data_IF_174275955419
#
_entry.id   IF_174275955419
#
_cell.length_a   1.000
_cell.length_b   1.000
_cell.length_c   1.000
_cell.angle_alpha   90.00
_cell.angle_beta   90.00
_cell.angle_gamma   90.00
#
_symmetry.space_group_name_H-M   'P 1'
#
loop_
_entity.id
_entity.type
_entity.pdbx_description
1 polymer ?
#
# COMPACT_ATOMS: atom_id res chain seq x y z
N UNK A 1 -71.25 -24.12 -58.28
CA UNK A 1 -70.72 -22.57 -57.85
C UNK A 1 -69.67 -22.66 -57.11
N UNK A 2 -68.53 -22.54 -56.55
CA UNK A 2 -66.98 -23.27 -55.99
C UNK A 2 -66.46 -21.19 -55.60
N UNK A 3 -67.09 -20.67 -54.31
CA UNK A 3 -66.29 -19.54 -54.29
C UNK A 3 -65.26 -19.41 -53.96
N UNK A 4 -63.89 -19.16 -54.39
CA UNK A 4 -62.73 -18.64 -54.16
C UNK A 4 -62.71 -17.72 -52.82
N UNK A 5 -61.84 -17.41 -51.79
CA UNK A 5 -61.31 -16.36 -51.02
C UNK A 5 -59.84 -16.22 -50.77
N UNK A 6 -59.43 -15.35 -51.07
CA UNK A 6 -58.15 -15.03 -51.04
C UNK A 6 -57.50 -15.38 -49.94
N UNK A 7 -56.59 -15.57 -49.58
CA UNK A 7 -55.68 -15.35 -48.29
C UNK A 7 -54.67 -14.42 -48.37
N UNK A 8 -54.91 -13.33 -47.27
CA UNK A 8 -53.82 -11.87 -47.64
C UNK A 8 -52.47 -12.68 -46.00
N UNK A 9 -51.61 -13.23 -46.74
CA UNK A 9 -50.08 -13.13 -46.08
C UNK A 9 -50.03 -11.78 -45.45
N UNK A 10 -49.87 -11.72 -44.31
CA UNK A 10 -49.15 -10.82 -43.34
C UNK A 10 -47.83 -10.85 -43.26
N UNK A 11 -46.93 -10.04 -44.41
CA UNK A 11 -45.83 -10.37 -43.54
C UNK A 11 -45.04 -9.23 -42.76
N UNK A 12 -44.72 -9.87 -41.42
CA UNK A 12 -43.99 -9.30 -40.38
C UNK A 12 -43.03 -9.21 -40.44
N UNK A 13 -42.21 -7.47 -40.23
CA UNK A 13 -40.74 -7.31 -40.38
C UNK A 13 -40.73 -7.58 -39.35
N UNK A 14 -39.78 -8.52 -38.77
CA UNK A 14 -38.55 -8.51 -37.49
C UNK A 14 -37.53 -7.38 -37.58
N UNK A 15 -37.63 -6.20 -37.07
CA UNK A 15 -36.36 -5.54 -36.94
C UNK A 15 -36.27 -5.48 -35.88
N UNK A 16 -34.67 -6.38 -35.86
CA UNK A 16 -33.59 -6.93 -35.36
C UNK A 16 -33.15 -5.38 -34.12
N UNK A 17 -33.76 -5.32 -33.10
CA UNK A 17 -33.09 -4.40 -32.07
C UNK A 17 -31.24 -4.74 -31.60
N UNK A 18 -30.59 -4.20 -32.00
CA UNK A 18 -29.14 -4.84 -31.83
C UNK A 18 -29.01 -3.81 -30.58
N UNK A 19 -29.27 -4.95 -29.15
CA UNK A 19 -28.85 -4.06 -28.07
C UNK A 19 -27.29 -3.86 -27.79
N UNK A 20 -26.94 -2.65 -28.05
CA UNK A 20 -25.34 -2.95 -27.63
C UNK A 20 -24.76 -3.09 -26.36
N UNK A 21 -24.60 -3.86 -25.90
CA UNK A 21 -24.04 -3.99 -24.57
C UNK A 21 -22.78 -3.07 -24.08
N UNK A 22 -23.41 -2.69 -23.47
CA UNK A 22 -22.22 -1.33 -23.10
C UNK A 22 -21.12 -2.54 -22.21
N UNK A 23 -20.23 -2.39 -22.72
CA UNK A 23 -18.78 -2.91 -21.95
C UNK A 23 -18.50 -2.14 -20.75
N UNK A 24 -19.29 -2.90 -19.63
CA UNK A 24 -19.02 -2.38 -17.77
C UNK A 24 -17.63 -2.19 -18.09
N UNK A 25 -17.16 -1.01 -17.95
CA UNK A 25 -15.43 -0.36 -17.84
C UNK A 25 -15.18 -1.23 -16.53
N UNK A 26 -14.33 -2.21 -16.21
CA UNK A 26 -13.72 -2.44 -15.21
C UNK A 26 -13.52 -1.25 -14.24
N UNK A 27 -13.93 -0.83 -12.94
CA UNK A 27 -13.43 -0.15 -12.27
C UNK A 27 -11.64 -0.44 -12.11
N UNK A 28 -10.67 1.09 -12.86
CA UNK A 28 -9.45 0.76 -12.24
C UNK A 28 -8.79 0.19 -11.08
N UNK A 29 -8.39 -0.38 -11.07
CA UNK A 29 -7.42 -1.18 -9.73
C UNK A 29 -7.03 0.33 -8.84
N UNK A 30 -6.80 0.09 -7.63
CA UNK A 30 -7.22 1.16 -6.60
C UNK A 30 -6.09 0.62 -5.42
N UNK A 31 -4.91 1.06 -5.24
CA UNK A 31 -4.21 0.47 -4.28
C UNK A 31 -4.64 1.17 -2.72
N UNK A 32 -5.48 0.21 -1.48
CA UNK A 32 -5.38 0.35 -0.41
C UNK A 32 -4.66 0.95 0.24
N UNK A 33 -4.87 2.20 0.37
CA UNK A 33 -3.83 3.48 1.32
C UNK A 33 -4.58 3.30 2.75
N UNK A 34 -3.98 3.48 3.73
CA UNK A 34 -4.47 3.37 5.09
C UNK A 34 -3.36 5.05 5.64
N UNK A 35 -4.72 5.80 6.11
CA UNK A 35 -4.00 6.92 7.01
C UNK A 35 -3.90 6.03 8.55
N UNK A 36 -2.83 6.55 8.97
CA UNK A 36 -2.69 6.12 10.64
C UNK A 36 -2.72 7.48 11.79
N UNK A 37 -3.63 7.31 12.59
CA UNK A 37 -4.17 8.44 13.24
C UNK A 37 -4.48 9.70 12.11
N UNK A 38 -5.83 9.17 11.60
CA UNK A 38 -6.49 10.04 10.86
C UNK A 38 -7.16 10.94 11.56
N UNK A 39 -8.31 11.06 11.41
CA UNK A 39 -8.95 12.68 11.66
C UNK A 39 -9.68 12.04 12.67
N UNK A 40 -9.28 12.79 13.79
CA UNK A 40 -9.73 12.62 15.63
C UNK A 40 -10.84 12.90 15.81
N UNK A 41 -11.80 12.24 16.80
CA UNK A 41 -13.36 12.45 17.41
C UNK A 41 -13.00 14.07 17.94
N UNK A 42 -14.58 14.07 17.99
CA UNK A 42 -14.78 15.70 18.24
C UNK A 42 -15.48 16.59 17.08
N UNK A 43 -14.35 18.05 17.13
CA UNK A 43 -14.65 19.30 16.58
C UNK A 43 -13.69 18.54 14.82
N UNK A 44 -12.98 17.92 14.78
CA UNK A 44 -12.16 17.38 12.94
C UNK A 44 -13.15 16.35 12.64
N UNK A 45 -14.07 15.62 13.50
CA UNK A 45 -14.93 14.53 13.01
C UNK A 45 -15.94 15.25 12.10
N UNK A 46 -15.78 15.47 10.69
CA UNK A 46 -17.03 16.46 9.64
C UNK A 46 -16.52 15.56 8.18
N UNK A 47 -17.53 15.89 7.35
CA UNK A 47 -17.23 15.53 6.00
C UNK A 47 -16.63 16.22 5.35
N UNK A 48 -16.26 17.05 5.54
CA UNK A 48 -15.45 18.17 4.76
C UNK A 48 -13.38 17.44 4.63
N UNK A 49 -13.43 17.14 6.00
CA UNK A 49 -12.10 16.62 6.88
C UNK A 49 -11.97 14.92 6.17
N UNK A 50 -13.24 14.12 6.53
CA UNK A 50 -13.18 12.69 5.40
C UNK A 50 -12.48 13.00 3.99
N UNK A 51 -13.51 13.85 3.49
CA UNK A 51 -13.32 14.58 1.95
C UNK A 51 -12.22 14.92 1.72
N UNK A 52 -11.11 15.60 2.47
CA UNK A 52 -10.01 15.99 2.29
C UNK A 52 -9.16 14.86 2.35
N UNK A 53 -9.18 14.00 3.04
CA UNK A 53 -8.37 12.15 3.67
C UNK A 53 -8.68 12.08 2.09
N UNK A 54 -9.79 11.34 1.76
CA UNK A 54 -10.15 11.04 0.61
C UNK A 54 -9.06 11.72 -0.61
N UNK A 55 -9.20 12.94 -1.03
CA UNK A 55 -8.93 13.79 -1.73
C UNK A 55 -7.14 13.85 -2.35
N UNK A 56 -6.84 13.34 -1.02
CA UNK A 56 -5.01 12.74 -0.63
C UNK A 56 -4.63 11.68 -0.93
N UNK A 57 -5.88 10.94 -1.76
CA UNK A 57 -5.91 9.74 -1.87
C UNK A 57 -5.59 8.55 -1.18
N UNK A 58 -6.03 8.53 0.01
CA UNK A 58 -6.37 7.60 1.30
C UNK A 58 -7.75 7.11 0.75
N UNK A 59 -7.57 5.66 0.98
CA UNK A 59 -8.82 5.11 0.51
C UNK A 59 -9.36 3.80 2.04
N UNK A 60 -8.59 4.30 2.91
CA UNK A 60 -8.54 3.92 4.35
C UNK A 60 -8.30 5.13 5.64
N UNK A 61 -9.31 4.65 6.72
CA UNK A 61 -8.98 5.90 7.65
C UNK A 61 -8.65 4.79 9.07
N UNK A 62 -7.88 5.62 10.29
CA UNK A 62 -7.62 4.54 11.36
C UNK A 62 -7.75 6.08 12.08
N UNK A 63 -8.17 5.56 13.13
CA UNK A 63 -7.81 6.50 14.61
C UNK A 63 -8.16 6.23 15.41
N UNK A 64 -7.34 6.10 17.02
CA UNK A 64 -7.79 5.67 17.95
C UNK A 64 -8.95 6.71 19.05
N UNK A 65 -10.57 5.70 18.61
CA UNK A 65 -11.58 6.10 19.34
C UNK A 65 -12.25 5.31 20.77
N UNK A 66 -11.89 6.16 21.51
CA UNK A 66 -11.98 5.17 22.89
C UNK A 66 -13.71 5.66 23.12
N UNK A 67 -14.57 5.83 22.29
CA UNK A 67 -15.85 5.93 22.78
C UNK A 67 -16.53 5.57 21.57
N UNK A 68 -18.00 4.35 21.41
CA UNK A 68 -18.43 3.91 20.69
C UNK A 68 -19.06 4.72 19.81
N UNK A 69 -19.59 5.87 20.01
CA UNK A 69 -20.35 6.85 19.44
C UNK A 69 -18.94 7.42 18.48
N UNK A 70 -18.09 7.46 19.02
CA UNK A 70 -17.31 8.35 17.72
C UNK A 70 -16.95 7.46 16.75
N UNK A 71 -16.77 6.42 17.30
CA UNK A 71 -16.21 5.19 16.27
C UNK A 71 -17.24 4.98 15.01
N UNK A 72 -18.98 4.86 15.43
CA UNK A 72 -19.72 5.24 15.19
C UNK A 72 -20.00 5.75 13.86
N UNK A 73 -19.62 7.86 14.53
CA UNK A 73 -19.78 8.81 13.63
C UNK A 73 -18.50 8.27 12.28
N UNK A 74 -17.27 7.78 12.85
CA UNK A 74 -16.03 7.79 11.61
C UNK A 74 -16.63 6.71 10.91
N UNK A 75 -17.54 5.81 11.22
CA UNK A 75 -17.87 4.69 9.70
C UNK A 75 -18.99 5.13 9.07
N UNK A 76 -19.76 6.44 9.67
CA UNK A 76 -20.73 7.24 9.05
C UNK A 76 -20.11 8.56 7.79
N UNK A 77 -19.07 9.21 8.70
CA UNK A 77 -18.36 9.71 7.78
C UNK A 77 -17.54 9.27 6.20
N UNK A 78 -16.78 8.06 6.63
CA UNK A 78 -16.34 6.98 6.35
C UNK A 78 -16.66 7.05 4.76
N UNK A 79 -18.51 6.06 5.28
CA UNK A 79 -19.03 5.68 4.30
C UNK A 79 -19.54 7.10 2.77
N UNK A 80 -20.31 8.46 3.67
CA UNK A 80 -20.55 9.43 3.33
C UNK A 80 -19.37 9.92 1.97
N UNK A 81 -18.09 9.81 2.15
CA UNK A 81 -17.07 10.08 1.68
C UNK A 81 -16.44 9.34 0.40
N UNK A 82 -17.10 7.55 1.08
CA UNK A 82 -16.41 6.86 -0.01
C UNK A 82 -15.39 6.09 0.40
N UNK A 83 -14.66 6.52 1.85
CA UNK A 83 -13.85 5.90 2.60
C UNK A 83 -14.14 4.62 3.18
N UNK A 84 -13.78 4.38 3.86
CA UNK A 84 -13.56 3.11 4.88
C UNK A 84 -12.64 2.93 5.89
N UNK A 85 -13.52 2.68 6.97
CA UNK A 85 -12.47 2.49 8.24
C UNK A 85 -11.94 1.48 9.10
N UNK A 86 -10.94 1.35 9.86
CA UNK A 86 -10.32 0.26 10.43
C UNK A 86 -11.23 0.38 11.70
N UNK A 87 -11.95 0.16 12.05
CA UNK A 87 -12.84 0.51 13.54
C UNK A 87 -12.42 -0.10 14.72
N UNK A 88 -12.28 0.66 15.28
CA UNK A 88 -11.86 0.36 16.72
C UNK A 88 -12.56 1.19 17.82
N UNK A 89 -13.33 0.43 19.08
CA UNK A 89 -13.40 1.10 20.04
C UNK A 89 -13.60 0.01 21.14
N UNK A 90 -13.66 0.68 22.25
CA UNK A 90 -13.62 -0.37 24.15
C UNK A 90 -14.67 -1.42 23.81
N UNK A 91 -16.11 -1.05 23.52
CA UNK A 91 -16.96 -2.52 23.18
C UNK A 91 -16.65 -3.37 22.01
N UNK A 92 -15.63 -3.66 20.90
CA UNK A 92 -14.66 -4.24 20.08
C UNK A 92 -14.15 -5.39 20.99
N UNK A 93 -13.63 -4.70 22.18
CA UNK A 93 -12.48 -5.99 22.91
C UNK A 93 -13.62 -6.69 23.76
N UNK A 94 -14.11 -6.17 24.64
CA UNK A 94 -15.16 -6.22 25.91
C UNK A 94 -16.23 -7.45 25.45
N UNK A 95 -16.85 -7.07 24.41
CA UNK A 95 -18.20 -7.77 24.24
C UNK A 95 -18.28 -7.68 22.39
N UNK A 96 -16.73 -8.19 21.76
CA UNK A 96 -16.92 -8.56 20.23
C UNK A 96 -17.78 -9.15 19.50
N UNK A 97 -18.75 -9.98 19.19
CA UNK A 97 -19.67 -10.43 19.05
C UNK A 97 -20.80 -9.62 19.09
N UNK A 98 -21.31 -9.17 19.81
CA UNK A 98 -22.48 -7.89 20.44
C UNK A 98 -22.30 -6.60 19.05
N UNK A 99 -21.03 -5.99 19.61
CA UNK A 99 -20.31 -4.72 18.53
C UNK A 99 -20.24 -5.54 17.35
N UNK A 100 -19.07 -6.38 17.03
CA UNK A 100 -19.47 -6.77 15.59
C UNK A 100 -20.92 -6.65 14.72
N UNK A 101 -22.20 -7.58 15.64
CA UNK A 101 -23.52 -7.67 14.99
C UNK A 101 -24.32 -6.18 14.48
N UNK A 102 -23.55 -5.02 15.20
CA UNK A 102 -24.14 -3.91 15.07
C UNK A 102 -23.66 -3.01 14.12
N UNK A 103 -22.25 -3.41 13.58
CA UNK A 103 -21.31 -2.72 12.51
C UNK A 103 -20.83 -3.50 11.40
N UNK A 104 -21.36 -4.71 11.59
CA UNK A 104 -20.89 -5.55 10.28
C UNK A 104 -20.94 -5.33 8.77
N UNK A 105 -22.47 -4.51 8.85
CA UNK A 105 -23.17 -4.64 8.05
C UNK A 105 -22.93 -3.11 7.02
N UNK A 106 -22.54 -2.48 8.22
CA UNK A 106 -21.97 -0.87 7.78
C UNK A 106 -21.09 -0.60 6.76
N UNK A 107 -21.89 0.13 5.57
CA UNK A 107 -20.66 0.43 4.26
C UNK A 107 -19.71 1.30 4.61
N UNK A 108 -19.38 2.52 5.88
CA UNK A 108 -17.73 2.51 5.85
C UNK A 108 -16.95 1.56 6.80
N UNK A 109 -17.86 0.41 6.60
CA UNK A 109 -16.85 -0.57 7.47
C UNK A 109 -15.70 -1.22 6.43
N UNK A 110 -14.21 -1.41 6.75
CA UNK A 110 -13.32 -1.86 5.96
C UNK A 110 -12.36 -3.05 6.52
N UNK A 111 -12.36 -2.86 8.13
CA UNK A 111 -11.53 -3.98 9.17
C UNK A 111 -11.99 -3.51 10.44
N UNK A 112 -11.60 -4.75 11.02
CA UNK A 112 -11.52 -4.72 12.84
C UNK A 112 -10.14 -4.66 13.39
N UNK A 113 -9.93 -3.05 13.69
CA UNK A 113 -8.42 -3.04 14.78
C UNK A 113 -8.43 -4.13 15.94
N UNK A 114 -6.73 -4.72 16.12
CA UNK A 114 -7.23 -5.80 17.36
C UNK A 114 -5.69 -4.76 17.91
N UNK A 115 -4.51 -4.60 17.80
CA UNK A 115 -3.77 -4.26 18.51
C UNK A 115 -2.31 -4.09 17.54
N UNK A 116 -1.34 -2.73 17.66
CA UNK A 116 -0.39 -2.20 17.86
C UNK A 116 0.67 -2.98 18.47
N UNK A 117 1.70 -3.41 17.69
CA UNK A 117 3.28 -4.03 18.11
C UNK A 117 2.76 -4.99 19.28
N UNK A 118 1.98 -6.14 19.12
CA UNK A 118 2.09 -7.23 20.15
C UNK A 118 3.17 -7.96 20.84
N UNK A 119 3.69 -8.19 21.49
CA UNK A 119 4.86 -9.58 21.83
C UNK A 119 4.16 -10.75 21.81
N UNK A 120 5.08 -11.48 21.66
CA UNK A 120 4.39 -13.00 21.50
C UNK A 120 3.60 -13.11 22.59
N UNK A 121 3.81 -12.62 23.75
CA UNK A 121 3.26 -13.18 25.31
C UNK A 121 1.69 -12.79 24.53
N UNK A 122 1.46 -11.96 23.61
CA UNK A 122 -0.03 -11.24 23.62
C UNK A 122 -0.74 -12.40 22.64
N UNK A 123 0.03 -12.89 21.89
CA UNK A 123 -0.67 -13.44 20.25
C UNK A 123 -1.63 -14.20 20.93
N UNK A 124 -1.74 -15.15 21.97
CA UNK A 124 -2.89 -16.21 22.21
C UNK A 124 -4.23 -15.67 22.86
N UNK A 125 -4.01 -14.59 23.17
CA UNK A 125 -4.81 -13.84 24.05
C UNK A 125 -5.77 -12.95 22.60
N UNK A 126 -4.92 -12.41 21.71
CA UNK A 126 -5.44 -11.74 20.67
C UNK A 126 -6.02 -13.07 19.05
N UNK A 127 -5.49 -14.07 19.52
CA UNK A 127 -5.94 -14.75 18.70
C UNK A 127 -7.46 -15.65 19.11
N UNK A 128 -7.66 -15.38 20.32
CA UNK A 128 -9.36 -15.49 20.86
C UNK A 128 -9.84 -14.40 20.79
N UNK A 129 -9.43 -13.28 20.58
CA UNK A 129 -10.06 -12.22 19.89
C UNK A 129 -10.73 -12.08 18.57
N UNK A 130 -9.10 -12.31 18.08
CA UNK A 130 -9.64 -12.24 16.38
C UNK A 130 -10.76 -13.46 15.83
N UNK A 131 -10.82 -14.47 16.78
CA UNK A 131 -11.77 -15.69 16.32
C UNK A 131 -13.66 -15.22 16.33
N UNK A 132 -13.61 -14.77 17.98
CA UNK A 132 -14.29 -13.93 18.74
C UNK A 132 -15.70 -13.33 17.47
N UNK A 133 -14.41 -12.50 16.51
CA UNK A 133 -14.42 -11.32 15.89
C UNK A 133 -15.33 -11.95 14.13
N UNK A 134 -14.53 -12.93 14.15
CA UNK A 134 -14.57 -13.40 12.77
C UNK A 134 -15.63 -14.51 12.39
N UNK A 135 -16.01 -14.97 13.96
CA UNK A 135 -17.00 -15.76 13.67
C UNK A 135 -18.68 -14.69 14.05
N UNK A 136 -18.33 -13.78 14.27
CA UNK A 136 -19.90 -13.19 13.63
C UNK A 136 -19.59 -12.36 12.67
N UNK A 137 -18.46 -12.13 12.10
CA UNK A 137 -18.41 -11.64 10.56
C UNK A 137 -17.20 -12.08 9.71
N UNK A 138 -17.24 -12.69 8.22
CA UNK A 138 -16.84 -13.22 7.72
C UNK A 138 -16.20 -12.47 6.83
N UNK A 139 -16.68 -11.39 6.68
CA UNK A 139 -16.27 -10.59 4.94
C UNK A 139 -15.51 -9.20 5.74
N UNK A 140 -15.38 -8.83 6.83
CA UNK A 140 -14.21 -8.07 6.82
C UNK A 140 -13.42 -8.68 7.93
N UNK A 141 -11.93 -8.36 7.81
CA UNK A 141 -10.78 -9.19 7.97
C UNK A 141 -10.50 -8.17 9.58
N UNK A 142 -9.74 -8.85 10.09
CA UNK A 142 -9.21 -8.47 11.61
C UNK A 142 -7.91 -7.53 10.87
N UNK A 143 -7.58 -6.57 11.50
CA UNK A 143 -6.49 -6.18 11.23
C UNK A 143 -5.41 -5.71 12.79
N UNK A 144 -3.91 -6.15 12.31
CA UNK A 144 -3.07 -6.28 13.75
C UNK A 144 -1.54 -5.41 12.72
N UNK A 145 -0.65 -4.79 13.53
CA UNK A 145 0.60 -3.94 13.02
C UNK A 145 1.51 -5.15 13.76
N UNK A 146 2.26 -5.75 13.39
CA UNK A 146 3.59 -6.37 14.23
C UNK A 146 4.82 -5.28 13.89
N UNK A 147 5.47 -5.76 15.03
CA UNK A 147 6.94 -5.14 15.20
C UNK A 147 8.16 -5.45 14.18
N UNK A 148 8.59 -4.12 13.87
CA UNK A 148 10.14 -4.42 12.98
C UNK A 148 10.95 -5.34 13.45
N UNK A 149 11.91 -5.55 12.38
CA UNK A 149 13.30 -6.04 12.61
C UNK A 149 13.90 -6.05 13.73
N UNK A 150 13.98 -4.84 13.66
CA UNK A 150 14.95 -4.38 14.89
C UNK A 150 14.37 -4.14 16.26
N UNK A 151 13.24 -4.63 16.51
CA UNK A 151 12.98 -4.29 17.74
C UNK A 151 13.18 -6.38 18.56
N UNK A 152 13.90 -6.92 17.78
CA UNK A 152 14.22 -8.16 17.81
C UNK A 152 15.66 -7.88 18.14
N UNK A 153 16.09 -9.21 19.02
CA UNK A 153 17.79 -9.02 19.13
C UNK A 153 18.53 -10.13 17.90
N UNK A 154 17.85 -10.32 17.04
CA UNK A 154 18.28 -11.47 15.67
C UNK A 154 17.11 -11.03 14.90
N UNK A 155 17.63 -11.48 13.52
CA UNK A 155 16.60 -11.29 12.08
C UNK A 155 15.90 -13.22 12.16
N UNK A 156 16.63 -13.80 13.37
CA UNK A 156 16.05 -15.32 13.34
C UNK A 156 14.86 -15.04 14.17
N UNK A 157 15.09 -14.68 15.34
CA UNK A 157 14.05 -14.03 16.66
C UNK A 157 12.88 -13.36 15.80
N UNK A 158 12.71 -12.62 14.84
CA UNK A 158 11.88 -11.55 14.43
C UNK A 158 11.21 -12.50 13.07
N UNK A 159 11.65 -13.57 12.57
CA UNK A 159 11.07 -14.77 11.37
C UNK A 159 10.11 -15.23 12.49
N UNK A 160 10.90 -15.55 13.89
CA UNK A 160 9.99 -16.30 14.77
C UNK A 160 8.54 -15.94 15.04
N UNK A 161 8.84 -14.78 15.44
CA UNK A 161 7.36 -13.98 15.88
C UNK A 161 6.56 -13.69 14.39
N UNK A 162 7.29 -13.78 13.31
CA UNK A 162 5.87 -13.35 11.98
C UNK A 162 5.56 -14.91 11.92
N UNK A 163 6.32 -16.11 12.01
CA UNK A 163 5.54 -17.46 12.07
C UNK A 163 5.10 -17.65 13.32
N UNK A 164 4.70 -17.35 14.52
CA UNK A 164 4.17 -17.71 15.30
C UNK A 164 2.80 -16.99 15.51
N UNK A 165 2.66 -15.33 14.91
CA UNK A 165 1.99 -14.70 14.78
C UNK A 165 0.93 -15.38 13.77
N UNK A 166 1.63 -15.62 12.55
CA UNK A 166 0.45 -16.38 11.73
C UNK A 166 0.37 -17.82 12.03
N UNK A 167 1.00 -18.55 13.11
CA UNK A 167 0.45 -20.20 13.15
C UNK A 167 -1.18 -19.53 14.29
N UNK A 168 -0.84 -18.59 15.19
CA UNK A 168 -1.89 -18.68 16.14
C UNK A 168 -2.86 -17.72 16.21
N UNK A 169 -2.68 -16.44 14.95
CA UNK A 169 -3.84 -15.48 15.29
C UNK A 169 -4.40 -15.57 13.74
N UNK A 170 -3.44 -16.23 12.78
CA UNK A 170 -4.00 -16.73 11.23
C UNK A 170 -5.10 -15.29 10.57
N UNK A 171 -4.47 -14.41 10.94
CA UNK A 171 -5.08 -13.20 9.63
C UNK A 171 -4.69 -13.75 8.17
N UNK A 172 -5.55 -13.07 7.47
CA UNK A 172 -5.27 -12.97 6.25
C UNK A 172 -4.25 -12.63 5.37
N UNK A 173 -3.66 -11.45 6.01
CA UNK A 173 -2.80 -10.10 5.67
C UNK A 173 -1.24 -10.31 7.15
N UNK A 174 -0.45 -9.83 6.88
CA UNK A 174 0.38 -9.68 8.01
C UNK A 174 0.56 -7.61 7.50
N UNK A 175 0.64 -7.01 8.56
CA UNK A 175 1.14 -6.00 8.73
C UNK A 175 1.82 -5.07 9.47
N UNK A 176 3.04 -4.61 9.32
CA UNK A 176 4.07 -3.80 10.00
C UNK A 176 4.50 -2.29 9.85
N UNK A 177 5.70 -2.09 10.61
CA UNK A 177 5.87 -0.62 10.44
C UNK A 177 7.17 -0.68 10.51
N UNK A 178 8.23 0.44 9.03
CA UNK A 178 9.75 0.40 9.67
C UNK A 178 10.30 1.80 8.67
N UNK A 179 10.39 2.62 9.89
CA UNK A 179 10.81 4.13 9.09
C UNK A 179 12.00 3.98 8.56
N UNK A 180 12.50 3.97 7.44
CA UNK A 180 13.76 3.59 6.70
C UNK A 180 14.96 5.36 7.38
N UNK A 181 14.23 6.54 7.11
CA UNK A 181 14.81 7.92 7.31
C UNK A 181 15.15 8.28 8.54
N UNK A 182 16.19 8.67 8.94
CA UNK A 182 16.97 9.35 9.88
C UNK A 182 17.76 10.41 9.66
N UNK A 183 17.94 11.21 10.70
CA UNK A 183 18.26 12.59 10.57
C UNK A 183 19.47 12.80 11.42
N UNK A 184 20.80 12.62 11.84
CA UNK A 184 21.37 13.18 13.05
C UNK A 184 22.49 14.71 12.58
N UNK A 185 21.93 15.65 13.34
CA UNK A 185 22.57 16.81 12.45
C UNK A 185 22.11 17.13 11.42
N UNK A 186 22.97 17.46 10.16
CA UNK A 186 22.78 18.25 8.80
C UNK A 186 23.05 16.57 7.81
N UNK A 187 22.98 15.32 8.28
CA UNK A 187 23.29 13.80 8.18
C UNK A 187 22.20 13.32 7.62
N UNK A 188 21.58 13.43 6.54
CA UNK A 188 20.23 12.18 6.55
C UNK A 188 20.69 10.78 5.94
N UNK A 189 20.81 10.00 6.25
CA UNK A 189 20.84 8.43 6.56
C UNK A 189 19.57 7.39 6.08
N UNK A 190 19.92 5.82 5.56
CA UNK A 190 18.92 5.11 5.63
C UNK A 190 19.15 3.83 6.57
N UNK A 191 18.26 3.62 7.65
CA UNK A 191 18.44 2.76 8.86
C UNK A 191 19.19 1.60 7.62
N UNK A 192 20.01 0.71 8.20
CA UNK A 192 20.32 -0.46 7.73
C UNK A 192 20.31 -1.45 7.68
N UNK A 193 19.03 -1.60 8.57
CA UNK A 193 17.88 -3.10 8.68
C UNK A 193 17.11 -3.21 7.88
N UNK A 194 16.59 -1.48 6.77
CA UNK A 194 15.46 -1.35 6.17
C UNK A 194 15.11 -2.15 5.08
N UNK A 195 16.23 -2.82 4.19
CA UNK A 195 16.00 -4.31 2.97
C UNK A 195 16.27 -5.05 3.89
N UNK A 196 16.75 -5.50 5.33
CA UNK A 196 16.52 -6.61 5.43
C UNK A 196 15.04 -6.75 5.70
N UNK A 197 14.51 -6.19 6.60
CA UNK A 197 12.96 -5.88 6.71
C UNK A 197 12.26 -6.29 5.85
N UNK A 198 12.18 -5.43 4.73
CA UNK A 198 11.16 -5.70 3.64
C UNK A 198 11.96 -7.48 3.14
N UNK A 199 12.90 -7.81 2.91
CA UNK A 199 13.26 -8.88 2.43
C UNK A 199 12.67 -10.17 3.59
N UNK A 200 12.88 -10.17 4.75
CA UNK A 200 11.77 -11.19 5.19
C UNK A 200 10.62 -11.35 5.38
N UNK A 201 9.90 -9.65 5.62
CA UNK A 201 8.58 -9.59 5.68
C UNK A 201 7.81 -10.16 4.03
N UNK A 202 8.72 -9.87 2.35
CA UNK A 202 8.64 -10.16 1.69
C UNK A 202 8.37 -11.85 1.21
N UNK A 203 9.53 -12.49 1.28
CA UNK A 203 9.65 -13.84 1.42
C UNK A 203 8.54 -14.57 2.47
N UNK A 204 8.47 -14.10 3.46
CA UNK A 204 7.70 -15.16 4.70
C UNK A 204 5.98 -14.48 3.96
N UNK A 205 5.63 -13.39 3.41
CA UNK A 205 4.26 -13.35 2.75
C UNK A 205 3.96 -14.30 1.49
N UNK A 206 5.13 -14.22 1.15
CA UNK A 206 5.47 -15.14 -0.29
C UNK A 206 4.80 -16.74 0.02
N UNK A 207 5.59 -17.35 1.00
CA UNK A 207 5.96 -18.52 1.36
C UNK A 207 4.53 -19.72 2.10
N UNK A 208 3.61 -17.99 2.88
CA UNK A 208 2.54 -18.08 3.13
C UNK A 208 1.45 -17.67 1.96
N UNK A 209 1.52 -17.51 1.25
CA UNK A 209 0.43 -16.84 0.28
C UNK A 209 -0.69 -15.96 0.61
N UNK A 210 0.54 -14.89 1.30
CA UNK A 210 -0.43 -13.34 2.00
C UNK A 210 -0.24 -12.47 1.72
N UNK A 211 -0.75 -11.40 1.44
CA UNK A 211 -0.39 -9.70 1.11
C UNK A 211 0.28 -9.55 2.00
N UNK A 212 1.05 -8.93 2.16
CA UNK A 212 1.77 -7.59 3.06
C UNK A 212 0.99 -6.40 2.91
N UNK A 213 0.89 -5.77 4.24
CA UNK A 213 1.05 -4.03 4.50
C UNK A 213 2.32 -3.44 4.80
N UNK A 214 2.32 -2.36 4.56
CA UNK A 214 3.68 -1.71 5.35
C UNK A 214 4.20 0.24 5.30
N UNK A 215 4.41 0.28 6.18
CA UNK A 215 3.98 1.64 6.69
C UNK A 215 5.07 2.75 5.66
N UNK A 216 4.88 3.94 5.46
CA UNK A 216 6.12 4.87 5.25
C UNK A 216 5.19 6.29 6.70
N UNK A 217 6.17 6.70 6.87
CA UNK A 217 6.71 7.74 7.83
C UNK A 217 6.39 9.13 7.15
N UNK A 218 5.24 9.49 7.35
CA UNK A 218 4.56 11.36 6.94
C UNK A 218 4.89 12.06 7.88
N UNK A 219 5.41 11.86 8.73
CA UNK A 219 5.26 12.94 10.47
C UNK A 219 6.36 12.56 11.10
N UNK A 220 7.40 13.96 11.34
CA UNK A 220 8.55 14.19 11.80
C UNK A 220 8.45 13.91 13.41
N UNK A 221 9.24 13.08 14.00
CA UNK A 221 9.50 13.06 15.24
C UNK A 221 10.75 12.72 15.35
N UNK A 222 11.48 12.47 16.85
CA UNK A 222 12.74 12.00 17.34
C UNK A 222 13.81 12.43 16.22
N UNK A 223 14.36 11.20 15.88
CA UNK A 223 15.67 11.56 14.79
C UNK A 223 15.05 11.39 13.47
N UNK A 224 13.74 11.46 13.05
CA UNK A 224 13.03 11.45 11.72
C UNK A 224 12.71 12.48 11.84
N UNK A 225 13.20 13.47 10.77
CA UNK A 225 12.89 14.56 9.37
C UNK A 225 11.75 14.98 8.94
N UNK A 226 11.43 16.04 8.41
CA UNK A 226 10.48 16.34 8.07
C UNK A 226 10.40 15.66 6.51
N UNK A 227 9.65 15.15 6.57
CA UNK A 227 9.33 14.31 5.00
C UNK A 227 9.31 15.34 3.79
N UNK A 228 10.15 14.20 2.87
CA UNK A 228 10.53 15.40 1.60
C UNK A 228 9.63 14.11 0.29
N UNK A 229 9.34 14.71 -0.47
CA UNK A 229 8.78 13.86 -1.90
C UNK A 229 9.96 12.29 -2.34
N UNK A 230 11.26 12.51 -1.71
CA UNK A 230 11.78 11.59 -2.27
C UNK A 230 11.93 10.56 -1.34
N UNK A 231 11.88 11.15 -0.09
CA UNK A 231 12.00 10.15 1.33
C UNK A 231 10.79 9.27 1.44
N UNK A 232 9.77 10.17 0.74
CA UNK A 232 8.39 8.91 1.33
C UNK A 232 8.34 8.27 -0.53
N UNK A 233 8.99 8.54 -1.96
CA UNK A 233 9.05 8.13 -2.97
C UNK A 233 9.79 6.62 -2.55
N UNK A 234 11.02 6.69 -1.55
CA UNK A 234 11.71 5.04 -1.57
C UNK A 234 10.70 4.62 -0.71
N UNK A 235 10.33 5.18 0.62
CA UNK A 235 9.74 4.04 1.69
C UNK A 235 8.46 3.32 0.21
N UNK A 236 7.54 4.21 0.01
CA UNK A 236 6.48 3.59 -1.07
C UNK A 236 6.23 2.65 -2.09
N UNK A 237 7.77 2.87 -2.81
CA UNK A 237 8.29 2.05 -3.80
C UNK A 237 8.84 0.97 -3.61
N UNK A 238 9.35 1.08 -2.59
CA UNK A 238 10.46 0.02 -2.22
C UNK A 238 9.28 -1.44 -1.58
N UNK A 239 8.33 -0.70 -0.57
CA UNK A 239 7.24 -1.44 -0.04
C UNK A 239 6.93 -2.19 -1.44
N UNK A 240 5.93 -1.57 -2.54
CA UNK A 240 5.67 -1.75 -3.61
C UNK A 240 6.20 -2.94 -4.37
N UNK A 241 7.81 -2.71 -4.48
CA UNK A 241 8.76 -3.15 -5.72
C UNK A 241 8.40 -4.58 -4.52
N UNK A 242 8.65 -4.90 -3.17
CA UNK A 242 8.79 -5.76 -2.27
C UNK A 242 7.73 -6.46 -2.51
N UNK A 243 6.25 -6.25 -2.90
CA UNK A 243 5.48 -6.88 -2.93
C UNK A 243 3.74 -6.61 -2.31
N UNK A 244 4.51 -5.65 -1.64
CA UNK A 244 3.02 -4.88 -0.70
C UNK A 244 1.77 -4.63 -1.71
N UNK A 245 0.60 -4.87 -0.53
CA UNK A 245 -0.72 -4.66 -1.16
C UNK A 245 -1.52 -3.97 -0.67
N UNK A 246 -0.82 -3.22 0.60
CA UNK A 246 -1.85 -1.95 0.82
C UNK A 246 -0.17 -1.10 1.41
N UNK A 247 -0.94 0.16 1.60
CA UNK A 247 0.65 1.30 1.75
C UNK A 247 -0.68 1.76 2.90
N UNK A 248 0.56 2.43 4.05
CA UNK A 248 -0.10 3.06 5.15
C UNK A 248 1.29 3.95 5.77
N UNK A 249 0.33 5.00 6.37
CA UNK A 249 0.76 6.45 6.44
C UNK A 249 1.01 6.26 8.23
N UNK A 250 2.23 6.40 8.80
CA UNK A 250 2.40 7.15 10.05
C UNK A 250 2.96 9.03 9.73
N UNK A 251 2.21 9.63 9.88
CA UNK A 251 -0.16 9.91 10.00
C UNK A 251 -0.11 10.75 9.66
N UNK A 252 -1.27 10.71 9.62
CA UNK A 252 -1.87 11.68 8.84
C UNK A 252 -2.07 12.99 9.19
N UNK A 253 -2.72 13.01 10.74
CA UNK A 253 -2.67 13.88 11.59
C UNK A 253 -1.96 13.65 12.78
N UNK A 254 -1.25 14.72 12.69
CA UNK A 254 -0.52 14.96 14.01
C UNK A 254 -0.81 14.75 15.34
N UNK A 255 -0.08 13.49 15.51
CA UNK A 255 -0.86 12.75 17.01
C UNK A 255 -0.49 13.93 18.43
N UNK A 256 0.29 15.23 18.39
CA UNK A 256 0.61 15.85 19.71
C UNK A 256 1.66 15.89 19.64
N UNK A 257 2.36 16.27 20.54
CA UNK A 257 3.86 16.59 21.06
C UNK A 257 4.27 15.98 22.52
N UNK A 258 3.67 15.36 23.26
CA UNK A 258 4.10 15.14 24.38
C UNK A 258 4.52 14.15 24.61
N UNK A 259 4.83 13.05 23.53
CA UNK A 259 5.59 11.84 24.15
C UNK A 259 6.98 12.27 23.08
N UNK A 260 6.96 12.55 21.46
CA UNK A 260 7.84 12.54 20.36
C UNK A 260 7.76 13.94 19.69
N UNK A 261 7.41 14.40 20.23
CA UNK A 261 7.21 16.26 19.33
C UNK A 261 6.86 15.73 17.95
N UNK A 262 6.20 15.54 17.62
CA UNK A 262 5.54 15.18 16.31
C UNK A 262 5.17 16.47 15.84
N UNK A 263 5.77 16.68 14.61
CA UNK A 263 5.66 18.10 13.67
C UNK A 263 5.23 17.68 12.22
N UNK A 264 5.02 18.29 11.67
CA UNK A 264 5.43 18.28 10.08
C UNK A 264 4.11 16.90 9.90
N UNK A 265 3.13 16.91 10.34
CA UNK A 265 2.29 15.58 9.54
C UNK A 265 1.44 16.52 8.20
N UNK A 266 0.74 15.90 7.88
CA UNK A 266 -0.16 16.06 6.28
C UNK A 266 -1.15 17.01 7.38
N UNK A 267 -1.44 17.17 8.20
CA UNK A 267 -2.14 17.83 8.99
C UNK A 267 -1.70 18.28 10.70
N UNK A 268 -1.54 19.25 10.76
CA UNK A 268 -1.38 19.96 11.75
C UNK A 268 -2.44 18.89 13.42
N UNK A 269 -2.33 19.79 13.86
CA UNK A 269 -2.88 19.20 15.27
C UNK A 269 -4.17 20.48 15.37
N UNK A 270 -3.97 21.73 15.15
CA UNK A 270 -4.86 22.63 14.85
C UNK A 270 -5.69 22.40 13.43
N UNK A 271 -5.37 21.32 12.80
CA UNK A 271 -6.40 21.35 11.67
C UNK A 271 -5.61 21.37 10.56
N UNK A 272 -5.03 22.67 10.41
CA UNK A 272 -4.08 23.33 9.11
C UNK A 272 -3.14 22.18 8.38
N UNK A 273 -3.25 22.37 6.80
CA UNK A 273 -2.34 21.21 6.20
C UNK A 273 -0.63 22.04 6.33
N UNK A 274 0.16 20.90 6.65
CA UNK A 274 1.69 21.69 6.62
C UNK A 274 2.06 21.26 5.02
N UNK A 275 3.14 21.31 4.37
CA UNK A 275 3.51 21.31 3.41
C UNK A 275 4.12 19.54 2.92
N UNK A 276 3.68 18.75 3.62
CA UNK A 276 3.63 17.33 3.83
C UNK A 276 2.35 16.85 2.89
N UNK A 277 1.19 17.79 3.18
CA UNK A 277 -0.37 16.90 2.95
C UNK A 277 0.18 17.46 0.91
N UNK A 278 0.44 18.03 0.42
CA UNK A 278 0.68 18.05 -1.30
C UNK A 278 1.38 17.11 -1.58
N UNK A 279 2.52 17.25 -1.02
CA UNK A 279 3.61 16.02 -1.10
C UNK A 279 2.92 14.56 -1.10
N UNK A 280 2.31 14.54 0.15
CA UNK A 280 1.53 12.90 0.32
C UNK A 280 0.27 12.79 -0.91
N UNK A 281 -0.39 13.66 -1.56
CA UNK A 281 -1.84 13.90 -2.00
C UNK A 281 -0.78 13.54 -3.99
N UNK A 282 0.57 14.11 -4.09
CA UNK A 282 0.93 14.16 -5.61
C UNK A 282 1.33 12.47 -5.27
N UNK A 283 1.80 11.88 -4.28
CA UNK A 283 2.64 10.49 -4.56
C UNK A 283 1.64 9.57 -4.48
N UNK A 284 0.43 10.06 -3.79
CA UNK A 284 -0.73 8.36 -3.76
C UNK A 284 -1.25 8.87 -5.60
N UNK A 285 -1.72 10.22 -5.84
CA UNK A 285 -1.70 9.95 -7.02
C UNK A 285 -0.82 9.28 -8.47
N UNK A 286 0.30 9.33 -8.37
CA UNK A 286 1.23 8.62 -8.82
C UNK A 286 1.90 7.46 -8.63
N UNK A 287 0.76 7.02 -7.54
CA UNK A 287 1.15 5.66 -7.13
C UNK A 287 -0.36 4.76 -7.66
N UNK A 288 -1.29 5.38 -7.60
CA UNK A 288 -2.72 5.10 -7.78
C UNK A 288 -2.76 4.77 -9.63
N UNK A 289 -1.90 5.81 -10.26
CA UNK A 289 -2.08 5.65 -11.84
C UNK A 289 -1.11 4.87 -12.56
N UNK A 290 -0.41 4.11 -11.18
CA UNK A 290 0.28 2.86 -11.41
C UNK A 290 0.30 1.77 -10.76
N UNK A 291 -1.37 1.78 -10.69
CA UNK A 291 -1.87 0.38 -9.88
C UNK A 291 -2.28 -0.70 -10.44
N UNK A 292 -2.41 -0.58 -11.58
CA UNK A 292 -1.96 -1.90 -12.23
C UNK A 292 -0.82 -2.69 -12.43
N UNK A 293 0.56 -2.00 -12.29
CA UNK A 293 1.46 -2.81 -11.65
C UNK A 293 1.70 -3.44 -10.39
N UNK A 294 1.39 -2.56 -9.71
CA UNK A 294 1.30 -3.31 -8.26
C UNK A 294 0.26 -4.24 -7.79
N UNK A 295 -0.98 -3.83 -7.51
CA UNK A 295 -1.97 -4.46 -7.35
C UNK A 295 -2.01 -5.81 -7.67
N UNK A 296 -2.03 -6.39 -6.94
CA UNK A 296 -2.25 -8.29 -7.36
C UNK A 296 -1.04 -8.41 -7.98
N UNK A 297 0.04 -7.85 -7.99
CA UNK A 297 1.10 -7.93 -8.43
C UNK A 297 2.03 -9.70 -7.48
N UNK A 298 2.71 -10.44 -7.90
CA UNK A 298 3.52 -11.04 -7.60
C UNK A 298 4.93 -11.29 -7.54
N UNK A 299 5.78 -10.54 -6.78
CA UNK A 299 7.44 -10.82 -6.80
C UNK A 299 8.08 -12.04 -6.96
N UNK A 300 8.55 -12.17 -8.40
CA UNK A 300 9.25 -13.45 -9.11
C UNK A 300 10.81 -13.20 -8.79
N UNK A 301 11.63 -11.97 -8.35
CA UNK A 301 12.70 -12.15 -8.29
C UNK A 301 13.44 -10.46 -7.47
N UNK A 302 13.81 -10.67 -6.70
CA UNK A 302 14.37 -9.03 -6.02
C UNK A 302 15.86 -9.06 -5.77
N UNK A 303 16.52 -8.04 -6.11
CA UNK A 303 18.27 -7.94 -6.19
C UNK A 303 18.51 -6.28 -6.04
N UNK A 304 19.63 -6.54 -5.90
CA UNK A 304 20.37 -4.87 -5.57
C UNK A 304 21.85 -4.98 -6.34
N UNK A 305 21.86 -3.70 -6.66
CA UNK A 305 22.87 -3.35 -7.70
C UNK A 305 23.88 -2.36 -6.72
N UNK A 306 25.04 -2.22 -7.05
CA UNK A 306 25.98 -0.84 -7.00
C UNK A 306 27.55 -1.56 -5.75
N UNK A 307 28.05 -1.09 -5.47
CA UNK A 307 29.28 -1.81 -4.92
C UNK A 307 29.30 -2.89 -3.57
N UNK A 308 28.62 -1.82 -3.05
CA UNK A 308 27.77 -1.77 -1.18
C UNK A 308 26.19 -3.03 -1.39
N UNK A 309 25.56 -4.13 -1.17
CA UNK A 309 24.97 -5.20 -1.12
C UNK A 309 24.07 -4.57 0.21
N UNK A 310 22.88 -4.16 0.42
CA UNK A 310 22.68 -3.67 1.49
C UNK A 310 22.29 -5.73 2.36
N UNK A 311 22.37 -5.58 3.40
CA UNK A 311 22.40 -6.21 4.48
C UNK A 311 21.02 -7.04 4.68
N UNK A 312 21.22 -9.12 4.42
CA UNK A 312 20.13 -9.73 3.93
C UNK A 312 19.23 -10.05 2.61
N UNK A 313 19.83 -8.67 1.37
CA UNK A 313 19.72 -8.93 0.65
C UNK A 313 20.88 -9.43 -0.87
N UNK A 314 20.02 -9.82 -1.77
CA UNK A 314 21.07 -10.54 -3.11
C UNK A 314 21.38 -9.78 -3.89
N UNK A 315 22.97 -9.56 -4.64
CA UNK A 315 23.42 -8.91 -5.81
C UNK A 315 22.83 -9.20 -7.03
N UNK A 316 22.52 -8.54 -7.67
CA UNK A 316 22.20 -8.47 -9.17
C UNK A 316 23.15 -9.17 -9.83
N UNK A 317 22.97 -10.98 -10.33
CA UNK A 317 24.05 -11.59 -11.18
C UNK A 317 23.64 -11.64 -12.61
N UNK A 318 22.02 -11.73 -12.91
CA UNK A 318 21.63 -11.89 -14.61
C UNK A 318 20.62 -11.06 -14.48
N UNK A 319 20.91 -10.11 -15.92
CA UNK A 319 19.65 -9.21 -15.94
C UNK A 319 18.25 -9.94 -16.29
N UNK A 320 17.53 -8.82 -15.33
CA UNK A 320 15.68 -9.46 -16.02
C UNK A 320 15.73 -9.71 -17.79
N UNK A 321 14.88 -10.34 -17.98
CA UNK A 321 14.55 -10.50 -19.41
C UNK A 321 13.92 -9.81 -20.10
N UNK A 322 14.46 -9.41 -21.49
CA UNK A 322 14.59 -8.27 -22.16
C UNK A 322 15.01 -6.73 -21.59
N UNK A 323 15.74 -6.48 -20.24
CA UNK A 323 16.86 -5.72 -20.05
C UNK A 323 18.37 -6.42 -20.69
N UNK A 324 18.64 -5.55 -21.60
CA UNK A 324 20.08 -5.50 -22.61
C UNK A 324 21.37 -5.09 -21.93
N UNK A 325 21.13 -3.82 -20.91
CA UNK A 325 21.99 -3.47 -20.18
C UNK A 325 21.35 -2.63 -18.93
N UNK A 326 22.08 -3.08 -18.03
CA UNK A 326 21.78 -1.90 -16.50
C UNK A 326 22.78 -1.59 -16.00
N UNK A 327 23.91 -0.50 -15.90
CA UNK A 327 24.69 0.36 -15.63
C UNK A 327 23.80 1.33 -14.92
N UNK A 328 24.42 0.98 -13.21
CA UNK A 328 24.71 1.96 -12.35
C UNK A 328 25.52 2.74 -11.98
N UNK A 329 26.67 2.81 -12.24
CA UNK A 329 27.86 3.23 -12.34
C UNK A 329 27.94 2.92 -10.61
N UNK A 330 28.21 1.78 -10.33
CA UNK A 330 28.19 1.19 -8.63
C UNK A 330 27.66 1.90 -7.97
N UNK A 331 26.95 2.48 -7.92
CA UNK A 331 25.38 3.34 -7.17
C UNK A 331 24.86 2.13 -6.87
N UNK A 332 23.39 2.05 -5.54
CA UNK A 332 22.87 1.09 -5.36
C UNK A 332 21.10 0.95 -5.99
N UNK A 333 20.87 0.39 -6.60
CA UNK A 333 19.61 0.20 -7.13
C UNK A 333 18.83 -0.75 -6.57
N UNK A 334 17.70 -0.69 -6.17
CA UNK A 334 16.78 -2.32 -6.05
C UNK A 334 16.30 -2.71 -7.54
N UNK A 335 16.04 -3.86 -7.91
CA UNK A 335 15.60 -4.16 -9.29
C UNK A 335 14.87 -5.46 -9.04
N UNK A 336 13.64 -5.21 -8.80
CA UNK A 336 12.59 -5.87 -8.52
C UNK A 336 12.00 -6.53 -9.68
N UNK A 337 11.53 -7.95 -10.09
CA UNK A 337 10.90 -8.49 -11.23
C UNK A 337 9.54 -8.80 -10.71
N UNK A 338 8.54 -8.25 -11.13
CA UNK A 338 7.24 -8.36 -11.00
C UNK A 338 5.58 -8.80 -11.82
N UNK A 339 5.39 -9.98 -11.56
CA UNK A 339 4.02 -10.55 -12.70
C UNK A 339 2.46 -10.10 -12.56
N UNK A 340 2.09 -9.44 -12.85
CA UNK A 340 0.19 -9.12 -12.98
C UNK A 340 -0.71 -9.17 -13.77
N UNK A 341 -0.98 -10.24 -13.73
CA UNK A 341 -2.36 -10.51 -14.78
C UNK A 341 -1.57 -11.16 -16.30
N UNK A 342 -0.61 -11.67 -15.72
CA UNK A 342 0.00 -12.75 -16.84
C UNK A 342 0.79 -11.62 -17.61
N UNK A 343 1.27 -9.99 -17.42
CA UNK A 343 2.19 -9.04 -18.07
C UNK A 343 3.68 -9.48 -16.84
N UNK A 344 4.81 -9.14 -17.27
CA UNK A 344 5.94 -9.64 -16.26
C UNK A 344 6.20 -7.33 -16.32
N UNK A 345 6.60 -6.98 -15.13
CA UNK A 345 7.44 -5.57 -15.18
C UNK A 345 8.66 -6.15 -14.10
N UNK A 346 9.59 -4.89 -14.92
CA UNK A 346 10.82 -4.66 -14.09
C UNK A 346 10.76 -3.49 -13.69
N UNK A 347 11.22 -3.26 -12.10
CA UNK A 347 11.16 -2.22 -11.29
C UNK A 347 12.89 -1.49 -11.15
N UNK A 348 12.86 -0.79 -11.10
CA UNK A 348 14.60 -0.23 -11.06
C UNK A 348 14.23 1.23 -10.49
N UNK A 349 14.73 0.86 -8.75
CA UNK A 349 14.74 1.72 -7.90
C UNK A 349 16.01 2.35 -7.04
N UNK A 350 15.97 3.88 -7.07
CA UNK A 350 17.21 4.47 -6.44
C UNK A 350 17.42 4.19 -5.29
N UNK A 351 17.80 3.73 -4.65
CA UNK A 351 18.18 3.38 -3.28
C UNK A 351 19.05 4.21 -2.33
N UNK A 352 18.96 4.97 -2.97
CA UNK A 352 19.93 6.48 -2.25
C UNK A 352 18.56 7.36 -1.49
N UNK A 353 18.98 8.06 0.09
CA UNK A 353 17.85 8.97 0.41
C UNK A 353 18.94 10.34 0.00
N UNK A 354 19.26 10.48 -0.22
CA UNK A 354 20.05 11.77 -1.05
C UNK A 354 20.38 12.20 -1.69
N UNK A 355 21.07 11.09 -2.88
CA UNK A 355 21.73 11.30 -4.47
C UNK A 355 20.86 10.56 -4.94
N UNK A 356 21.42 11.10 -6.13
CA UNK A 356 20.79 10.82 -7.55
C UNK A 356 21.09 9.66 -7.83
N UNK A 357 20.58 8.92 -8.73
CA UNK A 357 20.85 7.46 -9.44
C UNK A 357 21.17 8.35 -11.12
N UNK A 358 22.39 7.74 -11.29
CA UNK A 358 22.81 7.35 -13.08
C UNK A 358 22.73 6.26 -13.59
N UNK A 359 21.46 5.84 -14.42
CA UNK A 359 20.92 4.87 -14.68
C UNK A 359 21.16 4.57 -16.40
N UNK A 360 22.08 3.59 -16.89
CA UNK A 360 21.66 3.53 -18.07
C UNK A 360 21.19 2.03 -18.49
N UNK A 361 19.84 2.28 -19.30
CA UNK A 361 19.61 1.11 -19.11
C UNK A 361 19.01 0.97 -20.56
N UNK A 362 19.02 -0.41 -21.48
CA UNK A 362 18.88 -0.73 -22.87
C UNK A 362 17.82 -1.88 -22.14
N UNK A 363 16.88 -1.58 -23.55
CA UNK A 363 15.73 -2.97 -23.57
C UNK A 363 15.76 -3.45 -24.87
N UNK A 364 15.21 -4.81 -25.16
CA UNK A 364 14.87 -5.32 -26.51
C UNK A 364 13.44 -4.38 -26.78
N UNK A 365 12.63 -4.72 -27.81
CA UNK A 365 11.63 -3.99 -28.53
C UNK A 365 10.15 -4.86 -27.81
N UNK A 366 10.48 -5.32 -26.77
CA UNK A 366 9.33 -6.30 -26.05
C UNK A 366 9.49 -5.10 -24.72
N UNK A 367 9.78 -4.01 -24.84
CA UNK A 367 9.43 -3.45 -23.57
C UNK A 367 9.07 -2.34 -23.47
N UNK A 368 7.88 -1.68 -22.59
CA UNK A 368 7.71 -0.23 -22.41
C UNK A 368 7.97 0.35 -21.42
N UNK A 369 8.33 1.60 -21.32
CA UNK A 369 8.09 2.43 -19.97
C UNK A 369 6.58 2.84 -19.37
N UNK A 370 6.93 2.81 -18.23
CA UNK A 370 5.02 3.22 -17.52
C UNK A 370 5.63 4.17 -16.86
N UNK A 371 5.23 5.03 -17.40
CA UNK A 371 5.77 6.86 -16.80
C UNK A 371 4.84 6.99 -15.34
N UNK A 372 5.00 8.15 -14.87
CA UNK A 372 4.37 8.63 -13.38
C UNK A 372 2.83 8.47 -13.41
N UNK A 373 2.86 9.24 -14.38
CA UNK A 373 0.63 9.24 -15.13
C UNK A 373 0.22 8.01 -15.57
N UNK A 374 0.92 6.98 -15.65
CA UNK A 374 0.13 5.51 -15.94
C UNK A 374 0.69 5.52 -17.19
N UNK A 375 0.83 6.20 -18.06
CA UNK A 375 0.89 6.30 -19.57
C UNK A 375 2.28 5.49 -19.74
N UNK A 376 2.14 4.61 -20.80
CA UNK A 376 3.03 3.73 -21.59
C UNK A 376 3.83 4.31 -22.82
N UNK A 377 5.40 4.80 -23.10
CA UNK A 377 6.32 4.80 -23.73
C UNK A 377 7.25 3.89 -24.62
N UNK A 378 7.60 3.41 -25.71
CA UNK A 378 8.53 2.80 -26.06
C UNK A 378 9.43 2.75 -25.30
N UNK A 379 10.28 2.11 -24.54
CA UNK A 379 11.62 1.58 -24.55
C UNK A 379 12.76 1.98 -24.87
N UNK A 380 13.93 2.67 -24.65
CA UNK A 380 14.79 2.56 -25.57
C UNK A 380 15.78 0.91 -26.12
N UNK A 381 15.96 0.68 -27.16
CA UNK A 381 16.72 -0.67 -27.51
C UNK A 381 18.46 0.08 -27.52
N UNK A 382 18.56 1.55 -27.77
CA UNK A 382 20.04 1.87 -27.57
C UNK A 382 20.78 2.20 -26.77
N UNK A 383 19.73 2.51 -25.56
CA UNK A 383 20.42 2.46 -24.25
C UNK A 383 19.93 3.92 -24.06
N UNK A 384 19.81 4.33 -22.82
CA UNK A 384 19.23 5.95 -22.00
C UNK A 384 19.46 6.09 -20.97
N UNK A 385 20.26 6.80 -20.82
CA UNK A 385 20.83 7.74 -19.56
C UNK A 385 19.74 8.13 -18.66
N UNK A 386 19.56 7.58 -17.72
CA UNK A 386 18.09 7.78 -16.68
C UNK A 386 18.74 8.31 -15.33
N UNK A 387 18.33 10.10 -14.82
CA UNK A 387 18.83 10.39 -13.76
C UNK A 387 17.25 10.16 -13.03
N UNK A 388 17.38 9.66 -11.92
CA UNK A 388 16.45 9.39 -10.55
C UNK A 388 16.91 9.92 -9.32
N UNK A 389 15.92 10.81 -9.06
CA UNK A 389 15.93 11.35 -7.79
C UNK A 389 15.90 10.42 -6.85
N UNK A 390 16.21 10.69 -5.40
CA UNK A 390 16.50 9.97 -4.27
C UNK A 390 15.07 8.97 -4.35
N UNK A 391 14.80 7.96 -4.10
CA UNK A 391 13.82 6.99 -3.90
C UNK A 391 12.95 6.71 -5.05
N UNK A 392 13.39 7.65 -6.21
CA UNK A 392 12.59 6.94 -7.71
C UNK A 392 12.30 6.35 -8.85
N UNK A 393 11.53 5.60 -9.20
CA UNK A 393 11.50 4.23 -9.75
C UNK A 393 11.89 4.66 -11.58
N UNK A 394 12.19 3.69 -12.11
CA UNK A 394 11.73 3.21 -13.45
C UNK A 394 11.31 2.21 -13.16
N UNK A 395 9.94 1.96 -14.36
CA UNK A 395 9.19 0.92 -14.19
C UNK A 395 9.26 0.65 -16.05
N UNK A 396 9.57 -1.04 -16.12
CA UNK A 396 9.02 -1.46 -17.55
C UNK A 396 8.15 -2.64 -17.62
N UNK A 397 7.40 -2.45 -18.80
CA UNK A 397 6.31 -3.39 -18.84
C UNK A 397 6.76 -4.30 -20.01
N UNK A 398 6.37 -5.72 -20.03
CA UNK A 398 6.66 -6.31 -21.08
C UNK A 398 5.26 -6.09 -22.01
N UNK A 399 5.76 -6.13 -23.41
CA UNK A 399 4.59 -6.44 -24.64
C UNK A 399 4.67 -7.52 -24.81
N UNK A 400 3.75 -8.49 -25.10
CA UNK A 400 3.22 -9.27 -25.83
C UNK A 400 3.25 -9.13 -27.07
#
# INVERSE_FOLDING_TARGET
MKSIIPIMAISMALTSVSVTARKHKEPKPCIPILAWYSIPAGEFATVERYQELRDAGFTLSFSHLYKYEDAIKALDLCAQTGLKSVFMCPELESNPEATVNKVKNHPGLGAYFLRDEPSNKDLPALAQWARRIESADKEHPCYLNLLPVHAFASSQEYITHIQLFDSLVHLPQFSYDHYPVNQVGDSVFLNAQFWNNLEIMSREARQRNKPFWAFALATAHGSYPIPTADHLRLQLYADLAYGAQCLQYFTYWNPGTETWNFHQAPIMQDGLRSSVYEIVKQINREIQARADVFLGAHVTSLFHTGNDIPMGTHRLTTLPQHILKLDTHGQGALVSCLTNNGTNYVVIQNTSVTKPLQAEVSTDQHMKMVLPDGSRQPASSYGSLHILTPGNVLIFEEVQ
#
